data_IF_633323531271
#
_entry.id   IF_633323531271
#
_cell.length_a   1.000
_cell.length_b   1.000
_cell.length_c   1.000
_cell.angle_alpha   90.00
_cell.angle_beta   90.00
_cell.angle_gamma   90.00
#
_symmetry.space_group_name_H-M   'P 1'
#
loop_
_entity.id
_entity.type
_entity.pdbx_description
1 polymer ?
#
# COMPACT_ATOMS: atom_id res chain seq x y z
N UNK A 1 -17.78 4.75 13.84
CA UNK A 1 -18.79 5.49 13.43
C UNK A 1 -20.15 4.35 13.56
N UNK A 2 -20.13 3.38 12.77
CA UNK A 2 -21.68 2.18 12.96
C UNK A 2 -22.59 2.44 13.91
N UNK A 3 -21.20 2.44 15.46
CA UNK A 3 -22.41 2.17 17.08
C UNK A 3 -22.44 3.83 17.47
N UNK A 4 -21.96 4.78 17.24
CA UNK A 4 -22.78 5.95 17.16
C UNK A 4 -24.10 5.82 16.55
N UNK A 5 -24.11 6.02 15.29
CA UNK A 5 -24.93 6.26 14.41
C UNK A 5 -26.21 5.32 14.81
N UNK A 6 -25.84 3.60 15.28
CA UNK A 6 -27.04 2.64 16.07
C UNK A 6 -27.82 3.57 16.63
N UNK A 7 -26.88 3.86 17.73
CA UNK A 7 -27.69 4.66 19.18
C UNK A 7 -27.69 5.75 19.12
N UNK A 8 -28.28 6.42 17.70
CA UNK A 8 -28.92 8.01 17.30
C UNK A 8 -27.80 8.82 17.64
N UNK A 9 -26.66 8.71 17.87
CA UNK A 9 -25.56 10.04 18.81
C UNK A 9 -24.96 10.21 17.28
N UNK A 10 -25.61 11.50 16.99
CA UNK A 10 -24.30 12.19 15.41
C UNK A 10 -23.46 13.38 16.10
N UNK A 11 -23.01 13.22 17.27
CA UNK A 11 -22.50 14.41 17.88
C UNK A 11 -21.31 14.30 18.86
N UNK A 12 -20.63 13.09 18.97
CA UNK A 12 -19.93 12.25 19.70
C UNK A 12 -18.23 13.27 19.12
N UNK A 13 -17.58 13.84 20.56
CA UNK A 13 -16.15 13.58 20.29
C UNK A 13 -15.54 12.92 20.60
N UNK A 14 -14.48 12.42 19.93
CA UNK A 14 -13.95 10.82 20.21
C UNK A 14 -12.19 11.45 19.92
N UNK A 15 -11.83 10.96 21.00
CA UNK A 15 -10.44 11.22 21.58
C UNK A 15 -9.68 9.32 21.11
N UNK A 16 -8.80 9.54 20.40
CA UNK A 16 -8.11 8.69 20.33
C UNK A 16 -7.04 8.30 20.50
N UNK A 17 -6.25 7.87 21.49
CA UNK A 17 -5.16 7.57 21.91
C UNK A 17 -4.18 6.22 21.55
N UNK A 18 -4.91 5.61 20.29
CA UNK A 18 -3.97 4.52 19.87
C UNK A 18 -3.47 5.16 18.34
N UNK A 19 -2.09 4.43 18.04
CA UNK A 19 -1.66 4.99 17.03
C UNK A 19 -2.78 4.35 15.80
N UNK A 20 -3.97 3.72 15.37
CA UNK A 20 -4.96 3.47 14.68
C UNK A 20 -5.95 3.94 14.79
N UNK A 21 -6.79 3.93 13.85
CA UNK A 21 -8.33 4.43 14.19
C UNK A 21 -8.68 3.30 13.49
N UNK A 22 -9.87 2.90 14.90
CA UNK A 22 -10.53 1.38 15.03
C UNK A 22 -11.40 1.51 13.67
N UNK A 23 -10.69 1.07 12.54
CA UNK A 23 -11.19 0.27 10.99
C UNK A 23 -11.90 -0.26 10.99
N UNK A 24 -12.85 -0.26 9.93
CA UNK A 24 -14.42 -1.18 9.42
C UNK A 24 -14.87 -2.71 9.55
N UNK A 25 -12.96 -3.37 10.12
CA UNK A 25 -13.51 -4.68 10.37
C UNK A 25 -13.09 -4.94 12.12
N UNK A 26 -14.41 -5.06 12.12
CA UNK A 26 -14.69 -5.21 13.86
C UNK A 26 -16.37 -5.34 14.50
N UNK A 27 -16.78 -6.01 15.09
CA UNK A 27 -18.10 -6.00 15.72
C UNK A 27 -18.36 -4.27 16.53
N UNK A 28 -18.83 -4.04 15.94
CA UNK A 28 -20.08 -2.36 16.75
C UNK A 28 -19.98 -2.93 18.29
N UNK A 29 -20.29 -3.96 18.39
CA UNK A 29 -21.41 -4.40 20.29
C UNK A 29 -20.62 -3.87 21.16
N UNK A 30 -19.56 -4.03 21.05
CA UNK A 30 -18.69 -3.42 22.50
C UNK A 30 -18.91 -2.10 22.60
N UNK A 31 -18.75 -1.05 21.53
CA UNK A 31 -19.28 0.12 21.80
C UNK A 31 -20.32 0.23 21.80
N UNK A 32 -21.42 -0.33 21.53
CA UNK A 32 -22.62 0.13 21.73
C UNK A 32 -22.87 0.04 22.94
N UNK A 33 -22.40 -0.67 23.34
CA UNK A 33 -22.29 -1.47 25.02
C UNK A 33 -22.08 -0.25 26.16
N UNK A 34 -20.72 0.25 25.47
CA UNK A 34 -20.38 1.48 26.32
C UNK A 34 -21.34 2.59 26.42
N UNK A 35 -22.06 2.37 24.95
CA UNK A 35 -22.56 4.14 24.57
C UNK A 35 -24.17 3.72 25.55
N UNK A 36 -24.53 2.68 25.26
CA UNK A 36 -25.90 2.69 26.22
C UNK A 36 -25.54 2.77 27.63
N UNK A 37 -24.68 1.95 28.38
CA UNK A 37 -24.20 2.72 29.92
C UNK A 37 -23.80 3.87 29.93
N UNK A 38 -23.36 4.76 28.79
CA UNK A 38 -22.45 6.31 29.39
C UNK A 38 -24.38 6.69 28.93
N UNK A 39 -24.98 6.37 28.45
CA UNK A 39 -26.70 6.96 28.14
C UNK A 39 -26.25 8.10 27.10
N UNK A 40 -27.25 8.41 26.24
CA UNK A 40 -27.67 9.41 25.63
C UNK A 40 -28.52 11.24 25.95
N UNK A 41 -27.68 11.85 25.94
CA UNK A 41 -28.25 13.31 26.26
C UNK A 41 -29.27 13.87 25.18
N UNK A 42 -30.46 14.15 24.99
CA UNK A 42 -31.18 15.17 23.63
C UNK A 42 -30.85 16.42 24.43
N UNK A 43 -30.20 17.00 22.81
CA UNK A 43 -29.89 18.71 22.80
C UNK A 43 -31.65 19.05 22.60
N UNK A 44 -31.54 20.92 22.99
CA UNK A 44 -32.88 21.24 22.95
C UNK A 44 -32.80 21.82 21.69
N UNK A 45 -31.77 21.98 20.92
CA UNK A 45 -31.98 22.24 19.49
C UNK A 45 -31.21 21.60 18.51
N UNK A 46 -31.80 20.97 16.97
CA UNK A 46 -31.26 19.88 16.22
C UNK A 46 -29.93 20.86 15.41
N UNK A 47 -28.54 20.17 15.62
CA UNK A 47 -27.57 20.27 15.07
C UNK A 47 -28.19 21.22 13.83
N UNK A 48 -27.41 22.40 13.06
CA UNK A 48 -27.15 22.48 11.58
C UNK A 48 -26.18 21.78 11.18
N UNK A 49 -26.95 20.80 10.11
CA UNK A 49 -26.20 20.08 8.87
C UNK A 49 -25.32 21.07 8.13
N UNK A 50 -24.16 20.80 7.82
CA UNK A 50 -23.04 21.87 6.70
C UNK A 50 -23.76 20.66 5.77
N UNK A 51 -24.61 21.25 4.48
CA UNK A 51 -24.47 20.97 2.93
C UNK A 51 -23.47 21.27 2.35
N UNK A 52 -22.53 20.06 1.84
CA UNK A 52 -21.37 20.27 1.18
C UNK A 52 -21.69 20.49 -0.63
N UNK A 53 -21.68 21.38 -0.73
CA UNK A 53 -22.19 22.10 -2.41
C UNK A 53 -20.88 21.91 -3.48
N UNK A 54 -20.01 22.03 -2.95
CA UNK A 54 -18.31 21.85 -4.00
C UNK A 54 -17.74 20.94 -2.79
N UNK A 55 -16.73 20.28 -3.89
CA UNK A 55 -15.95 19.60 -3.41
C UNK A 55 -14.94 20.46 -2.38
N UNK A 56 -14.53 19.85 -1.12
CA UNK A 56 -13.79 20.62 -0.17
C UNK A 56 -12.70 19.64 0.23
N UNK A 57 -11.48 20.30 0.13
CA UNK A 57 -10.33 19.48 0.71
C UNK A 57 -9.60 19.95 1.65
N UNK A 58 -9.19 19.30 2.57
CA UNK A 58 -8.38 19.69 3.63
C UNK A 58 -6.93 18.76 3.92
N UNK A 59 -5.96 19.87 3.36
CA UNK A 59 -4.67 18.84 4.39
C UNK A 59 -3.95 19.15 5.22
N UNK A 60 -3.20 18.39 5.98
CA UNK A 60 -2.20 18.61 7.05
C UNK A 60 -1.26 17.67 7.27
N UNK A 61 -0.19 17.84 6.52
CA UNK A 61 0.87 17.03 6.34
C UNK A 61 0.78 15.81 5.44
N UNK A 62 0.75 14.73 5.26
CA UNK A 62 0.51 13.49 4.68
C UNK A 62 -0.83 13.00 4.64
N UNK A 63 -1.76 13.66 5.53
CA UNK A 63 -3.68 13.86 5.94
C UNK A 63 -4.22 14.42 5.03
N UNK A 64 -5.09 13.64 4.28
CA UNK A 64 -5.83 14.35 3.62
C UNK A 64 -7.31 14.55 3.42
N UNK A 65 -8.43 14.95 3.81
CA UNK A 65 -9.70 14.85 4.00
C UNK A 65 -10.22 15.82 2.82
N UNK A 66 -11.18 14.83 1.90
CA UNK A 66 -11.82 15.81 0.84
C UNK A 66 -13.46 15.15 0.94
N UNK A 67 -14.22 16.04 1.15
CA UNK A 67 -15.48 16.35 1.02
C UNK A 67 -16.17 16.54 0.06
N UNK A 68 -16.57 15.54 -0.66
CA UNK A 68 -17.57 15.47 -2.02
C UNK A 68 -19.21 15.82 -1.95
N UNK A 69 -19.64 16.62 -2.48
CA UNK A 69 -21.16 16.77 -2.74
C UNK A 69 -21.81 15.54 -3.30
N UNK A 70 -22.52 14.85 -2.36
CA UNK A 70 -23.27 13.53 -2.43
C UNK A 70 -24.92 13.52 -2.17
N UNK A 71 -25.70 12.82 -3.20
CA UNK A 71 -26.90 12.31 -3.11
C UNK A 71 -27.31 11.18 -1.94
N UNK A 72 -26.01 10.71 -1.72
CA UNK A 72 -26.00 9.13 -0.96
C UNK A 72 -24.70 9.16 -0.21
N UNK A 73 -25.13 9.04 1.45
CA UNK A 73 -23.68 8.99 2.34
C UNK A 73 -22.70 8.19 1.72
N UNK A 74 -21.80 8.16 0.86
CA UNK A 74 -20.18 7.38 0.26
C UNK A 74 -19.36 7.47 0.91
N UNK A 75 -18.79 6.49 1.53
CA UNK A 75 -17.46 6.81 2.41
C UNK A 75 -16.42 6.01 1.80
N UNK A 76 -15.42 6.74 0.77
CA UNK A 76 -13.75 5.44 0.55
C UNK A 76 -13.27 6.29 1.10
N UNK A 77 -12.40 5.13 2.10
CA UNK A 77 -11.20 5.60 2.40
C UNK A 77 -9.95 4.98 2.04
N UNK A 78 -9.13 5.45 2.12
CA UNK A 78 -7.41 4.81 1.54
C UNK A 78 -6.81 5.15 2.75
N UNK A 79 -5.92 3.80 2.97
CA UNK A 79 -5.12 4.06 4.44
C UNK A 79 -3.52 3.97 3.73
N UNK A 80 -2.93 4.77 3.45
CA UNK A 80 -1.45 4.80 3.16
C UNK A 80 -0.56 4.45 4.24
N UNK A 81 -0.31 3.44 4.53
CA UNK A 81 0.91 2.77 5.61
C UNK A 81 2.46 3.23 4.96
N UNK A 82 2.93 4.29 5.83
CA UNK A 82 4.38 4.38 5.63
C UNK A 82 5.41 3.41 5.18
N UNK A 83 5.17 2.22 5.98
CA UNK A 83 5.84 1.00 6.10
C UNK A 83 5.24 -0.43 5.98
N UNK A 84 4.66 -1.10 4.60
CA UNK A 84 3.92 -1.81 4.37
C UNK A 84 5.01 -3.12 4.13
N UNK A 85 4.47 -4.19 5.07
CA UNK A 85 5.24 -5.29 5.25
C UNK A 85 5.74 -6.17 4.06
N UNK A 86 5.08 -5.69 2.67
CA UNK A 86 5.39 -6.47 1.53
C UNK A 86 5.47 -5.29 0.87
N UNK A 87 7.13 -5.03 0.27
CA UNK A 87 6.97 -3.70 -0.67
C UNK A 87 6.21 -4.46 -2.13
N UNK A 88 6.29 -5.41 -2.32
CA UNK A 88 6.04 -6.45 -3.82
C UNK A 88 5.80 -7.55 -4.26
N UNK A 89 5.03 -8.02 -4.79
CA UNK A 89 5.04 -9.38 -4.94
C UNK A 89 4.65 -9.14 -6.60
N UNK A 90 5.51 -10.41 -7.16
CA UNK A 90 5.77 -10.52 -8.90
C UNK A 90 4.97 -11.96 -9.11
N UNK A 91 3.98 -11.82 -10.11
CA UNK A 91 3.30 -12.63 -11.08
C UNK A 91 3.48 -12.79 -11.66
N UNK A 92 3.93 -14.03 -12.97
CA UNK A 92 4.08 -13.60 -14.43
C UNK A 92 3.05 -15.17 -14.44
N UNK A 93 2.22 -14.94 -15.81
CA UNK A 93 1.24 -15.74 -16.02
C UNK A 93 0.85 -16.22 -15.03
N UNK A 94 0.39 -15.39 -14.14
CA UNK A 94 -0.93 -15.59 -13.35
C UNK A 94 -0.04 -16.42 -11.86
N UNK A 95 1.13 -16.43 -11.61
CA UNK A 95 1.76 -17.20 -10.60
C UNK A 95 2.48 -16.62 -10.34
N UNK A 96 2.90 -16.82 -8.96
CA UNK A 96 3.51 -16.05 -7.69
C UNK A 96 4.88 -16.58 -8.12
N UNK A 97 5.96 -15.49 -8.46
CA UNK A 97 7.77 -16.04 -8.91
C UNK A 97 8.12 -15.42 -7.56
N UNK A 98 7.89 -14.20 -7.03
CA UNK A 98 8.84 -13.50 -6.23
C UNK A 98 7.78 -12.99 -5.34
N UNK A 99 8.35 -12.47 -4.27
CA UNK A 99 7.93 -11.67 -3.17
C UNK A 99 8.97 -10.75 -2.23
N UNK A 100 9.08 -9.64 -2.10
CA UNK A 100 9.96 -8.90 -1.30
C UNK A 100 9.17 -7.82 0.00
N UNK A 101 10.00 -7.36 0.91
CA UNK A 101 9.69 -6.58 1.67
C UNK A 101 9.76 -5.49 1.22
N UNK A 102 9.10 -4.03 1.49
CA UNK A 102 9.74 -2.67 1.14
C UNK A 102 10.63 -2.35 1.40
N UNK A 103 11.94 -2.65 2.25
CA UNK A 103 13.08 -2.49 3.13
C UNK A 103 13.07 -0.78 3.12
N UNK A 104 13.87 -0.25 2.10
CA UNK A 104 14.44 1.15 1.90
C UNK A 104 13.11 1.88 0.68
N UNK A 105 12.81 0.95 0.15
CA UNK A 105 11.80 1.45 -1.77
C UNK A 105 12.45 0.97 -2.46
N UNK A 106 14.05 0.74 -2.23
CA UNK A 106 14.44 0.60 -3.66
C UNK A 106 15.01 -1.13 -3.16
N UNK A 107 15.60 -1.74 -2.34
CA UNK A 107 15.96 -2.86 -1.91
C UNK A 107 15.24 -3.20 -0.99
N UNK A 108 14.45 -4.26 -0.97
CA UNK A 108 13.94 -5.13 -0.22
C UNK A 108 14.25 -6.87 0.07
N UNK A 109 14.26 -7.07 1.51
CA UNK A 109 14.09 -8.66 1.76
C UNK A 109 13.65 -9.87 0.86
N UNK A 110 14.08 -10.84 0.03
CA UNK A 110 13.26 -11.59 -0.30
C UNK A 110 12.66 -12.20 0.55
N UNK A 111 11.57 -12.48 0.58
CA UNK A 111 10.32 -13.25 1.58
C UNK A 111 9.57 -14.26 0.51
N UNK A 112 9.86 -14.56 -0.45
CA UNK A 112 8.94 -15.36 -1.11
C UNK A 112 8.68 -16.91 -1.10
N UNK A 113 9.51 -17.38 0.15
CA UNK A 113 9.30 -18.63 0.36
C UNK A 113 8.11 -18.45 2.16
N UNK A 114 8.61 -17.64 2.35
CA UNK A 114 7.58 -17.27 3.26
C UNK A 114 6.06 -16.99 2.98
N UNK A 115 6.01 -16.01 1.87
CA UNK A 115 4.67 -15.23 1.20
C UNK A 115 4.01 -16.70 0.55
N UNK A 116 4.58 -17.49 -0.31
CA UNK A 116 4.27 -18.72 -0.85
C UNK A 116 3.82 -19.56 0.52
N UNK A 117 3.70 -19.75 1.79
CA UNK A 117 3.08 -20.53 2.56
C UNK A 117 2.14 -19.76 3.50
N UNK A 118 1.64 -18.57 2.99
CA UNK A 118 0.49 -17.96 3.80
C UNK A 118 -0.26 -17.81 2.94
N UNK A 119 -1.57 -18.99 3.29
CA UNK A 119 -2.90 -19.07 2.70
C UNK A 119 -3.21 -18.19 2.06
N UNK A 120 -3.97 -16.71 2.85
CA UNK A 120 -4.76 -15.85 2.22
C UNK A 120 -4.06 -15.45 1.04
N UNK A 121 -2.62 -15.49 0.85
CA UNK A 121 -2.04 -15.18 -0.63
C UNK A 121 -2.27 -16.08 -1.45
N UNK A 122 -2.60 -15.67 -2.87
CA UNK A 122 -2.94 -16.17 -4.09
C UNK A 122 -1.79 -16.90 -4.41
N UNK A 123 -1.40 -18.37 -4.66
CA UNK A 123 -0.22 -18.60 -5.75
C UNK A 123 -0.51 -18.49 -6.94
N UNK A 124 -2.11 -18.61 -7.13
CA UNK A 124 -2.12 -18.50 -8.89
C UNK A 124 -3.40 -18.13 -8.98
N UNK A 125 -3.31 -16.76 -9.92
CA UNK A 125 -4.61 -15.89 -9.86
C UNK A 125 -5.39 -16.26 -10.95
N UNK A 126 -7.02 -15.77 -10.55
CA UNK A 126 -7.78 -16.34 -11.73
C UNK A 126 -8.54 -15.23 -12.57
N UNK A 127 -9.14 -15.48 -13.50
CA UNK A 127 -9.38 -14.59 -14.32
C UNK A 127 -8.38 -13.65 -15.38
N UNK A 128 -8.61 -12.27 -15.43
CA UNK A 128 -7.72 -11.53 -17.44
C UNK A 128 -6.56 -11.33 -16.11
N UNK A 129 -5.13 -11.18 -16.31
CA UNK A 129 -4.48 -10.30 -15.66
C UNK A 129 -3.78 -9.91 -17.07
N UNK A 130 -2.36 -9.82 -16.90
CA UNK A 130 -1.21 -9.26 -17.61
C UNK A 130 -0.35 -10.46 -17.39
N UNK A 131 0.38 -10.40 -18.56
CA UNK A 131 1.58 -11.17 -18.47
C UNK A 131 2.45 -10.91 -16.85
N UNK A 132 2.97 -10.12 -16.63
CA UNK A 132 3.75 -9.90 -15.60
C UNK A 132 2.68 -8.66 -15.14
N UNK A 133 2.76 -9.17 -13.45
CA UNK A 133 1.64 -8.28 -12.55
C UNK A 133 2.64 -8.21 -11.38
N UNK A 134 2.93 -6.95 -10.79
CA UNK A 134 3.30 -6.59 -9.58
C UNK A 134 2.15 -6.08 -8.72
N UNK A 135 2.08 -6.88 -7.66
CA UNK A 135 0.94 -6.32 -6.58
C UNK A 135 1.61 -6.09 -5.10
N UNK A 136 1.42 -4.85 -5.05
CA UNK A 136 1.38 -4.41 -3.07
C UNK A 136 0.19 -4.19 -2.64
N UNK A 137 0.34 -4.81 -1.23
CA UNK A 137 -0.57 -5.19 0.21
C UNK A 137 0.56 -5.21 1.50
N UNK A 138 -0.29 -5.28 2.42
CA UNK A 138 0.10 -5.58 3.44
C UNK A 138 -0.26 -6.76 3.87
N UNK A 139 0.56 -7.46 5.11
CA UNK A 139 0.24 -8.83 5.24
C UNK A 139 0.26 -8.01 6.87
N UNK A 140 -1.10 -8.53 7.76
CA UNK A 140 -1.62 -8.41 8.76
C UNK A 140 -2.19 -9.49 9.64
N UNK A 141 -2.51 -9.35 11.14
CA UNK A 141 -2.61 -10.29 12.22
C UNK A 141 -3.85 -9.55 12.72
N UNK A 142 -4.80 -10.72 12.83
CA UNK A 142 -5.83 -10.22 13.60
C UNK A 142 -5.46 -10.40 15.34
N UNK A 143 -6.14 -8.94 16.08
CA UNK A 143 -5.86 -8.98 17.45
C UNK A 143 -5.90 -10.06 18.20
N UNK A 144 -7.08 -11.34 18.05
CA UNK A 144 -7.01 -11.93 18.99
C UNK A 144 -6.05 -13.32 18.60
N UNK A 145 -5.71 -13.02 17.42
CA UNK A 145 -4.18 -14.31 16.91
C UNK A 145 -3.38 -13.44 17.78
N UNK A 146 -2.83 -12.11 17.37
CA UNK A 146 -1.70 -11.65 18.40
C UNK A 146 -1.71 -11.80 19.65
N UNK A 147 -2.83 -11.43 20.36
CA UNK A 147 -2.73 -11.65 21.59
C UNK A 147 -2.40 -13.55 22.16
N UNK A 148 -3.27 -14.34 21.38
CA UNK A 148 -2.59 -15.84 21.65
C UNK A 148 -1.07 -16.51 20.93
N UNK A 149 -0.73 -15.36 20.09
CA UNK A 149 1.03 -15.16 19.91
C UNK A 149 2.04 -14.82 21.18
N UNK A 150 1.41 -14.19 21.93
CA UNK A 150 2.19 -13.66 22.26
C UNK A 150 2.34 -14.11 24.25
N UNK A 151 0.77 -14.77 24.14
CA UNK A 151 0.47 -15.81 25.08
C UNK A 151 1.66 -16.92 24.77
N UNK A 152 1.73 -17.22 23.73
CA UNK A 152 2.44 -19.06 23.61
C UNK A 152 3.74 -18.43 23.38
N UNK A 153 4.20 -17.05 22.94
CA UNK A 153 5.96 -16.50 23.35
C UNK A 153 6.22 -16.68 24.74
N UNK A 154 5.35 -15.66 25.45
CA UNK A 154 5.70 -15.75 27.34
C UNK A 154 5.87 -16.97 27.81
N UNK A 155 4.67 -18.29 27.69
CA UNK A 155 5.01 -19.21 27.97
C UNK A 155 5.83 -20.20 27.50
N UNK A 156 6.80 -20.00 26.55
CA UNK A 156 8.03 -20.62 25.60
C UNK A 156 9.27 -19.87 26.13
N UNK A 157 9.21 -18.51 27.30
CA UNK A 157 9.98 -17.52 27.93
C UNK A 157 10.47 -16.62 26.76
N UNK A 158 9.68 -16.49 25.93
CA UNK A 158 10.73 -15.40 24.11
C UNK A 158 9.56 -14.47 24.60
N UNK A 159 10.48 -13.10 23.75
CA UNK A 159 10.17 -11.67 24.42
C UNK A 159 8.73 -11.80 23.10
N UNK A 160 7.68 -11.28 24.29
CA UNK A 160 6.42 -11.05 23.43
C UNK A 160 6.93 -9.71 22.29
N UNK A 161 5.93 -9.81 21.16
CA UNK A 161 5.49 -8.62 20.45
C UNK A 161 5.12 -7.26 20.67
N UNK A 162 5.47 -6.20 20.53
CA UNK A 162 4.83 -5.08 20.97
C UNK A 162 3.41 -4.40 20.33
N UNK A 163 3.04 -4.78 19.15
CA UNK A 163 1.82 -5.09 18.62
C UNK A 163 1.63 -5.95 17.36
N UNK A 164 0.48 -6.13 16.98
CA UNK A 164 0.12 -6.85 15.82
C UNK A 164 1.30 -6.32 14.05
N UNK A 165 1.44 -5.36 14.29
CA UNK A 165 2.01 -5.22 12.77
C UNK A 165 3.38 -5.61 12.64
N UNK A 166 3.86 -5.28 14.29
CA UNK A 166 5.63 -6.13 14.96
C UNK A 166 5.56 -7.70 14.67
N UNK A 167 4.34 -7.90 14.99
CA UNK A 167 4.15 -9.26 14.82
C UNK A 167 3.86 -10.06 13.93
N UNK A 168 3.05 -9.65 12.85
CA UNK A 168 3.11 -9.87 11.32
C UNK A 168 4.66 -9.90 10.27
N UNK A 169 4.81 -8.41 10.73
CA UNK A 169 6.22 -8.27 10.55
C UNK A 169 7.32 -9.34 10.34
N UNK A 170 7.43 -9.38 11.85
CA UNK A 170 8.56 -10.46 12.61
C UNK A 170 7.78 -11.89 11.90
N UNK A 171 6.75 -12.16 12.03
CA UNK A 171 6.13 -13.81 11.38
C UNK A 171 6.95 -14.14 10.14
N UNK A 172 6.24 -13.16 9.13
CA UNK A 172 6.79 -12.74 7.64
C UNK A 172 8.81 -12.93 7.32
N UNK A 173 9.01 -12.88 7.85
CA UNK A 173 10.70 -12.28 8.25
C UNK A 173 11.55 -13.87 8.66
N UNK A 174 10.67 -14.87 8.67
CA UNK A 174 11.59 -16.12 9.24
C UNK A 174 12.27 -16.77 8.32
N UNK A 175 13.87 -16.88 9.14
CA UNK A 175 14.16 -17.75 8.09
C UNK A 175 13.83 -18.88 7.80
N UNK A 176 13.12 -20.01 8.40
CA UNK A 176 12.47 -21.22 8.00
C UNK A 176 10.94 -20.43 7.84
N UNK A 177 10.58 -21.05 6.33
CA UNK A 177 8.90 -20.73 5.89
C UNK A 177 7.95 -21.74 6.67
N UNK A 178 8.47 -22.47 7.66
CA UNK A 178 7.78 -23.70 8.21
C UNK A 178 7.40 -22.89 9.56
N UNK A 179 7.66 -21.87 10.10
CA UNK A 179 8.04 -21.24 11.35
C UNK A 179 6.53 -19.96 10.50
N UNK A 180 6.42 -19.43 9.52
CA UNK A 180 5.58 -18.56 8.72
C UNK A 180 4.14 -19.07 8.45
N UNK A 181 4.35 -20.64 8.18
CA UNK A 181 3.06 -21.17 8.15
C UNK A 181 1.90 -21.62 9.21
N UNK A 182 2.73 -21.40 10.39
CA UNK A 182 2.20 -21.51 11.46
C UNK A 182 1.79 -20.29 12.26
N UNK A 183 1.73 -19.45 11.24
CA UNK A 183 0.91 -18.26 11.71
C UNK A 183 -0.41 -17.99 11.28
N UNK A 184 -1.22 -17.15 11.54
CA UNK A 184 -2.31 -16.58 11.31
C UNK A 184 -1.92 -15.62 10.32
N UNK A 185 -1.26 -15.29 9.62
CA UNK A 185 -1.01 -14.08 8.86
C UNK A 185 -2.27 -14.10 7.62
N UNK A 186 -2.79 -12.61 7.50
CA UNK A 186 -3.75 -12.42 6.90
C UNK A 186 -3.09 -11.42 5.22
N UNK A 187 -3.79 -10.87 4.24
CA UNK A 187 -3.14 -10.37 3.43
C UNK A 187 -4.38 -9.30 2.72
N UNK A 188 -4.07 -8.42 2.55
CA UNK A 188 -4.54 -7.20 1.79
C UNK A 188 -3.92 -6.62 0.77
N UNK A 189 -3.93 -6.71 -0.69
CA UNK A 189 -3.54 -5.84 -1.38
C UNK A 189 -4.38 -5.03 -1.92
N UNK A 190 -3.48 -3.64 -1.96
CA UNK A 190 -4.03 -2.24 -2.25
C UNK A 190 -3.41 -1.67 -3.13
N UNK A 191 -2.33 -1.72 -3.68
CA UNK A 191 -2.01 -1.27 -5.10
C UNK A 191 -1.58 -2.27 -6.30
N UNK A 192 -1.01 -1.96 -7.25
CA UNK A 192 0.14 -2.70 -8.22
C UNK A 192 0.87 -1.92 -9.15
N UNK A 193 2.08 -2.46 -8.90
CA UNK A 193 3.38 -1.90 -9.06
C UNK A 193 4.16 -1.89 -10.57
N UNK A 194 5.07 -2.80 -11.21
CA UNK A 194 5.61 -3.02 -12.38
C UNK A 194 4.76 -3.70 -13.19
N UNK A 195 3.58 -3.17 -13.60
CA UNK A 195 2.43 -3.53 -14.48
C UNK A 195 3.43 -3.79 -15.73
N UNK A 196 3.47 -5.22 -16.32
CA UNK A 196 3.62 -4.71 -17.66
C UNK A 196 2.49 -4.94 -18.29
N UNK A 197 2.07 -3.48 -19.40
CA UNK A 197 0.51 -3.40 -19.61
C UNK A 197 -0.08 -2.93 -18.25
N UNK A 198 0.11 -2.38 -16.95
CA UNK A 198 -0.47 -1.37 -16.90
C UNK A 198 -1.83 -0.60 -17.09
N UNK A 199 -1.87 -0.88 -18.29
CA UNK A 199 -3.19 -0.03 -19.67
C UNK A 199 -2.68 1.50 -19.07
N UNK A 200 -1.47 1.42 -19.02
CA UNK A 200 -0.16 3.41 -19.15
C UNK A 200 1.09 2.69 -18.93
N UNK A 201 1.49 3.03 -20.29
CA UNK A 201 2.59 3.08 -21.09
C UNK A 201 4.24 3.48 -20.32
N UNK A 202 4.86 3.16 -19.88
CA UNK A 202 6.12 3.84 -19.94
C UNK A 202 7.29 4.00 -20.70
N UNK A 203 7.23 4.59 -21.40
CA UNK A 203 8.58 4.36 -22.78
C UNK A 203 9.73 4.42 -22.56
N UNK A 204 10.87 4.00 -23.17
CA UNK A 204 12.11 3.17 -22.99
C UNK A 204 13.22 3.50 -24.41
N UNK A 205 14.18 4.71 -24.59
CA UNK A 205 15.11 4.59 -25.16
C UNK A 205 16.14 3.03 -25.31
N UNK A 206 16.10 2.82 -26.49
CA UNK A 206 16.92 1.54 -26.74
C UNK A 206 18.20 2.21 -27.52
N UNK A 207 19.40 2.18 -26.30
CA UNK A 207 20.47 2.50 -27.18
C UNK A 207 21.58 2.06 -27.99
N UNK A 208 22.25 2.47 -28.60
CA UNK A 208 23.84 1.55 -28.77
C UNK A 208 24.30 1.64 -27.34
N UNK A 209 25.21 0.88 -27.26
CA UNK A 209 26.13 0.74 -25.77
C UNK A 209 26.74 2.05 -25.56
N UNK A 210 26.53 2.92 -24.66
CA UNK A 210 27.42 4.12 -24.73
C UNK A 210 27.86 3.64 -22.75
N UNK A 211 28.68 4.34 -23.05
CA UNK A 211 29.41 4.57 -21.34
C UNK A 211 29.04 5.50 -20.57
N UNK A 212 28.56 5.88 -19.30
CA UNK A 212 27.97 6.95 -18.56
C UNK A 212 28.33 6.76 -17.01
N UNK A 213 29.09 7.78 -17.11
CA UNK A 213 29.59 7.69 -15.68
C UNK A 213 29.97 6.17 -15.66
N UNK A 214 31.32 5.80 -16.25
CA UNK A 214 31.70 4.28 -15.91
C UNK A 214 31.31 3.39 -15.96
N UNK A 215 29.51 3.29 -16.66
CA UNK A 215 28.57 2.25 -16.76
C UNK A 215 28.13 2.09 -18.14
N UNK A 216 28.02 1.10 -18.64
CA UNK A 216 27.39 0.57 -19.96
C UNK A 216 26.08 0.79 -19.81
N UNK A 217 25.71 1.69 -20.72
CA UNK A 217 24.25 2.25 -20.59
C UNK A 217 23.69 1.70 -22.15
N UNK A 218 22.58 0.77 -22.16
CA UNK A 218 21.86 0.55 -23.13
C UNK A 218 20.42 1.44 -23.17
N UNK A 219 19.80 1.03 -22.26
CA UNK A 219 18.48 1.75 -22.22
C UNK A 219 18.76 3.16 -21.54
N UNK A 220 17.27 3.94 -21.82
CA UNK A 220 16.75 5.02 -20.76
C UNK A 220 15.93 4.76 -20.73
N UNK A 221 15.43 5.82 -19.87
CA UNK A 221 13.78 6.31 -19.46
C UNK A 221 13.56 7.58 -20.30
N UNK A 222 12.27 7.66 -21.19
CA UNK A 222 11.94 8.96 -21.84
C UNK A 222 10.29 9.07 -20.79
N UNK A 223 10.35 8.53 -19.13
CA UNK A 223 9.17 9.08 -18.29
C UNK A 223 7.76 8.68 -19.18
N UNK A 224 7.29 9.12 -19.97
CA UNK A 224 6.24 9.25 -20.57
C UNK A 224 5.97 9.94 -22.35
N UNK A 225 4.86 9.94 -22.42
CA UNK A 225 4.22 10.46 -24.15
C UNK A 225 4.69 11.97 -24.09
N UNK A 226 4.41 12.56 -22.69
CA UNK A 226 4.15 13.96 -23.11
C UNK A 226 5.48 14.61 -22.71
N UNK A 227 6.76 13.62 -22.03
CA UNK A 227 7.70 14.01 -22.61
C UNK A 227 8.71 13.67 -23.44
N UNK A 228 7.95 12.46 -24.35
CA UNK A 228 8.45 12.26 -26.17
C UNK A 228 8.29 13.15 -26.23
N UNK A 229 6.63 14.26 -26.50
CA UNK A 229 6.81 15.05 -27.27
C UNK A 229 6.98 16.83 -27.08
N UNK A 230 7.68 16.72 -26.05
CA UNK A 230 7.95 17.64 -25.62
C UNK A 230 9.45 17.99 -26.02
N UNK A 231 10.15 16.90 -25.86
CA UNK A 231 11.74 16.62 -26.58
C UNK A 231 11.67 16.28 -28.48
N UNK A 232 10.72 16.19 -28.64
CA UNK A 232 10.51 15.98 -30.39
C UNK A 232 11.34 14.82 -30.72
N UNK A 233 11.56 13.42 -29.52
CA UNK A 233 12.22 12.49 -29.52
C UNK A 233 11.91 11.67 -30.78
N UNK A 234 12.44 11.20 -31.69
CA UNK A 234 12.70 10.38 -32.87
C UNK A 234 13.42 9.52 -33.03
N UNK A 235 13.07 7.81 -33.87
CA UNK A 235 14.04 6.99 -33.83
C UNK A 235 15.07 7.17 -34.63
N UNK A 236 16.34 7.04 -34.78
CA UNK A 236 17.71 7.33 -35.21
C UNK A 236 18.40 8.93 -34.81
N UNK A 237 17.62 9.59 -34.27
CA UNK A 237 17.77 10.54 -33.64
C UNK A 237 19.56 10.29 -32.71
N UNK A 238 20.06 11.30 -32.16
CA UNK A 238 21.06 11.33 -31.49
C UNK A 238 20.53 11.95 -29.96
N UNK A 239 20.69 11.19 -28.82
CA UNK A 239 20.29 11.79 -27.47
C UNK A 239 21.50 12.15 -26.62
N UNK A 240 21.08 13.20 -25.89
CA UNK A 240 21.99 13.27 -24.35
C UNK A 240 21.42 12.65 -23.19
N UNK A 241 22.10 12.01 -22.94
CA UNK A 241 21.70 10.72 -21.86
C UNK A 241 22.50 11.41 -20.52
N UNK A 242 21.90 11.84 -19.39
CA UNK A 242 21.67 11.48 -18.34
C UNK A 242 21.94 10.83 -16.84
N UNK A 243 22.83 10.33 -16.38
CA UNK A 243 22.62 9.57 -14.85
C UNK A 243 22.37 10.28 -13.90
N UNK A 244 21.08 10.81 -13.33
CA UNK A 244 20.73 11.46 -12.41
C UNK A 244 21.09 10.94 -11.03
N UNK A 245 22.15 11.83 -10.42
CA UNK A 245 22.27 11.00 -8.88
C UNK A 245 23.10 9.37 -9.04
N UNK A 246 24.08 9.03 -10.18
CA UNK A 246 24.27 7.77 -10.31
C UNK A 246 23.03 6.86 -10.44
N UNK A 247 21.89 6.74 -10.23
CA UNK A 247 20.81 5.50 -10.64
C UNK A 247 19.98 5.16 -11.85
N UNK A 248 19.64 6.08 -12.52
CA UNK A 248 18.79 5.84 -13.72
C UNK A 248 19.08 6.46 -14.88
N UNK A 249 19.59 6.01 -16.00
CA UNK A 249 19.71 6.30 -17.20
C UNK A 249 18.85 7.41 -17.80
N UNK A 250 18.44 8.51 -17.85
CA UNK A 250 17.29 9.11 -18.58
C UNK A 250 17.74 10.00 -20.01
N UNK A 251 16.87 9.95 -20.90
CA UNK A 251 16.91 10.91 -21.74
C UNK A 251 16.70 12.36 -21.74
N UNK A 252 17.28 12.96 -21.75
CA UNK A 252 17.99 14.42 -21.31
C UNK A 252 16.99 15.34 -22.47
N UNK A 253 17.57 15.37 -23.76
CA UNK A 253 17.36 16.02 -25.40
C UNK A 253 17.84 15.54 -26.60
N UNK A 254 17.27 15.98 -27.78
CA UNK A 254 17.93 15.13 -28.62
C UNK A 254 18.83 16.04 -29.18
N UNK A 255 19.82 15.57 -29.85
CA UNK A 255 20.83 16.73 -30.51
C UNK A 255 20.56 16.99 -31.81
N UNK A 256 20.19 18.25 -32.30
CA UNK A 256 19.71 18.29 -33.62
C UNK A 256 20.82 18.79 -34.51
N UNK A 257 22.13 19.02 -34.42
CA UNK A 257 23.24 19.14 -34.88
C UNK A 257 24.07 18.00 -35.56
N UNK A 258 23.93 16.81 -35.87
CA UNK A 258 24.44 15.73 -36.64
C UNK A 258 23.82 15.08 -37.52
#
# INVERSE_FOLDING_TARGET
>A
MAAFRGCGVDNAFVEIDANEVPILDGSSQPFIEILEEAGVQVQSQPRRAIRILKEVTYQEGDKSVTLSPSQVPVYTGQIDYDNPAIGSQRYEKGRLVYAATRGDGYEGEDITANVKVVDDIPKALNGSFPDVLEVRGEVYMARSDFLALNKKQEEEGKPSFANPRNAAAGSLRQLDAKITAQRPLMFFGYALGEVGRTGVLTPVARLEPITVGGVVVSNATLHNEDEIRRKDVRIGDHLTIQRAGDVIPQVVNVLLDK
#
